data_IF_607124304756
#
_entry.id   IF_607124304756
#
_cell.length_a   1.000
_cell.length_b   1.000
_cell.length_c   1.000
_cell.angle_alpha   90.00
_cell.angle_beta   90.00
_cell.angle_gamma   90.00
#
_symmetry.space_group_name_H-M   'P 1'
#
loop_
_entity.id
_entity.type
_entity.pdbx_description
1 polymer ?
#
# COMPACT_ATOMS: atom_id res chain seq x y z
N UNK A 1 -52.62 0.80 -29.99
CA UNK A 1 -52.50 1.94 -29.17
C UNK A 1 -53.13 1.60 -28.29
N UNK A 2 -52.78 2.25 -27.05
CA UNK A 2 -51.17 2.41 -26.56
C UNK A 2 -50.64 1.45 -25.51
N UNK A 3 -49.66 1.68 -24.70
CA UNK A 3 -48.03 2.26 -25.31
C UNK A 3 -47.18 1.91 -23.68
N UNK A 4 -45.76 2.35 -24.10
CA UNK A 4 -44.77 2.87 -23.28
C UNK A 4 -44.58 1.85 -22.03
N UNK A 5 -43.61 1.44 -21.23
CA UNK A 5 -42.21 1.98 -21.33
C UNK A 5 -41.19 1.45 -21.02
N UNK A 6 -39.75 0.83 -20.94
CA UNK A 6 -38.88 1.80 -21.32
C UNK A 6 -38.06 1.94 -19.89
N UNK A 7 -37.71 1.09 -19.22
CA UNK A 7 -36.30 1.81 -18.17
C UNK A 7 -35.44 0.54 -18.45
N UNK A 8 -33.91 0.33 -18.42
CA UNK A 8 -33.18 1.58 -18.27
C UNK A 8 -32.48 0.88 -16.71
N UNK A 9 -31.29 0.32 -16.88
CA UNK A 9 -30.39 0.94 -16.28
C UNK A 9 -29.62 -0.43 -15.91
N UNK A 10 -28.79 -1.09 -16.18
CA UNK A 10 -27.57 -1.94 -15.31
C UNK A 10 -27.34 -1.50 -14.06
N UNK A 11 -27.64 -2.00 -13.18
CA UNK A 11 -26.86 -2.08 -12.04
C UNK A 11 -26.14 -2.91 -11.13
N UNK A 12 -24.85 -2.73 -12.23
CA UNK A 12 -23.44 -3.83 -11.63
C UNK A 12 -22.92 -3.19 -10.56
N UNK A 13 -23.92 -3.70 -9.32
CA UNK A 13 -22.85 -3.62 -8.15
C UNK A 13 -21.04 -4.11 -7.88
N UNK A 14 -20.08 -3.56 -9.00
CA UNK A 14 -18.97 -4.63 -8.73
C UNK A 14 -18.31 -4.21 -6.68
N UNK A 15 -18.94 -4.36 -6.03
CA UNK A 15 -18.39 -4.46 -5.02
C UNK A 15 -17.31 -4.98 -4.96
N UNK A 16 -16.01 -4.78 -5.32
CA UNK A 16 -15.00 -5.60 -5.26
C UNK A 16 -14.20 -4.88 -3.77
N UNK A 17 -15.00 -6.09 -2.91
CA UNK A 17 -14.71 -6.64 -1.75
C UNK A 17 -13.64 -7.34 -1.88
N UNK A 18 -12.23 -6.95 -2.16
CA UNK A 18 -10.88 -7.35 -1.82
C UNK A 18 -11.17 -8.43 -0.97
N UNK A 19 -10.37 -9.77 -1.27
CA UNK A 19 -10.58 -10.54 -0.59
C UNK A 19 -9.54 -10.51 0.31
N UNK A 20 -9.48 -10.16 1.20
CA UNK A 20 -8.38 -10.18 2.91
C UNK A 20 -7.30 -11.26 1.76
N UNK A 21 -6.92 -11.80 1.01
CA UNK A 21 -6.05 -12.42 0.57
C UNK A 21 -4.95 -12.86 1.61
N UNK A 22 -5.42 -13.86 2.28
CA UNK A 22 -4.54 -14.44 3.41
C UNK A 22 -2.75 -14.50 2.77
N UNK A 23 -1.89 -13.65 2.40
CA UNK A 23 -1.05 -13.17 2.66
C UNK A 23 -0.39 -14.08 3.74
N UNK A 24 0.66 -14.84 3.74
CA UNK A 24 0.87 -15.63 5.09
C UNK A 24 1.38 -14.61 5.78
N UNK A 25 0.15 -14.37 7.13
CA UNK A 25 0.31 -13.77 8.41
C UNK A 25 1.79 -13.47 9.22
N UNK A 26 2.60 -14.90 8.98
CA UNK A 26 3.98 -14.59 9.59
C UNK A 26 4.77 -13.45 8.90
N UNK A 27 4.35 -12.89 7.74
CA UNK A 27 5.35 -11.85 7.68
C UNK A 27 4.99 -10.12 7.76
N UNK A 28 3.75 -10.14 8.19
CA UNK A 28 3.14 -8.83 7.95
C UNK A 28 3.66 -7.86 9.52
N UNK A 29 4.00 -6.89 9.62
CA UNK A 29 4.23 -6.48 10.56
C UNK A 29 3.53 -4.63 10.68
N UNK A 30 3.71 -4.26 11.83
CA UNK A 30 3.48 -3.37 12.07
C UNK A 30 4.16 -1.77 12.33
N UNK A 31 4.25 -0.75 12.02
CA UNK A 31 5.46 0.58 11.68
C UNK A 31 4.66 1.45 12.25
N UNK A 32 4.75 1.76 13.72
CA UNK A 32 4.57 3.23 14.57
C UNK A 32 5.19 3.95 13.83
N UNK A 33 4.55 5.39 13.90
CA UNK A 33 5.26 6.63 13.83
C UNK A 33 4.35 7.86 13.83
N UNK A 34 5.22 9.12 14.09
CA UNK A 34 4.47 10.17 14.35
C UNK A 34 4.22 11.06 12.75
N UNK A 35 3.69 11.69 12.53
CA UNK A 35 3.34 12.54 11.38
C UNK A 35 2.29 14.11 11.80
N UNK A 36 2.60 14.49 11.26
CA UNK A 36 1.56 16.13 11.45
C UNK A 36 1.76 16.08 13.04
N UNK A 37 2.15 16.00 14.21
CA UNK A 37 2.38 15.73 15.54
C UNK A 37 1.01 14.84 15.81
N UNK A 38 0.69 14.14 15.36
CA UNK A 38 -0.48 12.69 15.59
C UNK A 38 0.69 11.16 15.36
N UNK A 39 0.08 10.39 16.26
CA UNK A 39 0.71 9.05 16.00
C UNK A 39 -0.28 8.45 15.08
N UNK A 40 0.30 7.57 14.47
CA UNK A 40 -0.06 6.58 13.34
C UNK A 40 0.53 5.11 13.36
N UNK A 41 -0.39 4.62 12.75
CA UNK A 41 0.01 3.34 12.75
C UNK A 41 -0.02 2.44 11.34
N UNK A 42 0.60 1.91 10.04
CA UNK A 42 0.50 1.41 9.01
C UNK A 42 1.21 -0.18 9.18
N UNK A 43 0.24 -1.32 8.41
CA UNK A 43 0.75 -2.46 8.07
C UNK A 43 1.30 -2.45 6.73
N UNK A 44 2.72 -3.39 7.50
CA UNK A 44 3.67 -3.35 6.40
C UNK A 44 3.74 -5.42 5.99
N UNK A 45 4.04 -5.53 4.96
CA UNK A 45 4.37 -6.88 4.57
C UNK A 45 5.95 -6.83 3.99
N UNK A 46 6.71 -8.11 4.60
CA UNK A 46 7.89 -8.06 4.35
C UNK A 46 7.95 -9.20 3.25
N UNK A 47 8.40 -9.31 2.06
CA UNK A 47 8.23 -9.75 0.83
C UNK A 47 9.67 -10.55 0.48
N UNK A 48 9.86 -12.05 0.89
CA UNK A 48 11.60 -11.87 0.34
C UNK A 48 10.94 -12.76 -0.93
N UNK A 49 12.60 -12.82 -1.84
CA UNK A 49 12.52 -13.29 -3.35
C UNK A 49 13.98 -14.14 -3.06
N UNK A 50 14.18 -14.80 -4.82
CA UNK A 50 15.39 -15.89 -4.58
C UNK A 50 16.58 -14.77 -4.08
N UNK A 51 16.40 -13.51 -4.80
CA UNK A 51 17.73 -12.93 -5.19
C UNK A 51 17.92 -11.61 -4.21
N UNK A 52 16.56 -11.04 -3.61
CA UNK A 52 16.62 -10.15 -2.61
C UNK A 52 15.19 -10.00 -1.82
N UNK A 53 14.88 -8.74 -1.03
CA UNK A 53 13.91 -8.73 -0.23
C UNK A 53 13.24 -7.29 -0.52
N UNK A 54 11.89 -7.53 -0.54
CA UNK A 54 11.09 -5.58 0.00
C UNK A 54 10.24 -5.77 0.93
N UNK A 55 9.59 -4.42 1.12
CA UNK A 55 8.64 -4.38 1.92
C UNK A 55 7.36 -3.38 1.66
N UNK A 56 6.31 -4.06 1.48
CA UNK A 56 4.97 -3.46 1.31
C UNK A 56 4.50 -2.68 1.87
N UNK A 57 4.16 -1.13 1.88
CA UNK A 57 3.47 -0.71 3.06
C UNK A 57 2.21 0.06 2.30
N UNK A 58 1.23 -0.23 3.29
CA UNK A 58 -0.02 0.57 2.64
C UNK A 58 0.07 2.35 3.16
N UNK A 59 0.45 2.98 2.38
CA UNK A 59 0.36 4.54 3.03
C UNK A 59 -1.57 5.13 2.43
N UNK A 60 -2.39 4.30 3.38
CA UNK A 60 -3.87 5.04 2.91
C UNK A 60 -4.27 4.60 1.96
N UNK A 61 -4.29 3.98 1.49
CA UNK A 61 -4.79 3.60 -0.03
C UNK A 61 -3.86 3.65 -0.81
N UNK A 62 -2.60 4.35 -0.87
CA UNK A 62 -1.30 3.55 -1.72
C UNK A 62 0.00 3.11 -1.51
N UNK A 63 -0.16 2.28 -1.85
CA UNK A 63 1.03 1.12 -1.96
C UNK A 63 2.46 1.39 -2.20
N UNK A 64 3.19 1.23 -1.26
CA UNK A 64 4.64 1.92 -1.23
C UNK A 64 5.78 0.65 -1.14
N UNK A 65 6.08 0.39 -1.92
CA UNK A 65 7.68 -0.43 -1.91
C UNK A 65 8.56 -0.60 -1.87
N UNK A 66 9.56 -1.03 -0.39
CA UNK A 66 10.57 -0.37 -0.04
C UNK A 66 11.39 -1.55 -0.23
N UNK A 67 12.72 -1.38 -0.92
CA UNK A 67 13.53 -2.32 -1.52
C UNK A 67 15.24 -1.98 -1.24
N UNK A 68 15.92 -2.58 -0.67
CA UNK A 68 17.28 -2.04 -0.23
C UNK A 68 17.91 -2.10 -1.77
N UNK A 69 19.01 -1.08 -1.90
CA UNK A 69 19.87 -0.82 -3.10
C UNK A 69 21.34 -1.18 -2.70
N UNK A 70 22.08 -1.21 -3.46
CA UNK A 70 23.37 -2.21 -3.52
C UNK A 70 24.42 -1.12 -1.99
N UNK A 71 23.73 -0.09 -1.30
CA UNK A 71 24.64 0.21 -0.56
C UNK A 71 23.86 -0.06 1.25
N UNK A 72 22.35 -1.10 0.64
CA UNK A 72 21.55 -1.13 2.05
C UNK A 72 20.66 0.00 2.65
N UNK A 73 20.93 0.76 1.67
CA UNK A 73 19.60 1.74 1.90
C UNK A 73 18.35 1.39 1.59
N UNK A 74 17.08 1.54 1.89
CA UNK A 74 16.10 1.55 1.46
C UNK A 74 15.59 2.58 0.51
N UNK A 75 14.97 2.15 -1.20
CA UNK A 75 14.59 2.98 -2.06
C UNK A 75 12.73 3.00 -2.17
N UNK A 76 11.90 3.57 -1.73
CA UNK A 76 10.74 3.74 -2.54
C UNK A 76 10.28 3.87 -3.28
N UNK A 77 9.39 3.17 -4.22
CA UNK A 77 8.90 2.44 -5.24
C UNK A 77 7.52 2.77 -5.20
N UNK A 78 6.66 3.77 -5.53
CA UNK A 78 4.97 3.85 -5.78
C UNK A 78 4.11 2.74 -6.54
N UNK A 79 4.38 1.69 -6.38
CA UNK A 79 2.89 1.16 -7.00
C UNK A 79 1.71 1.70 -7.76
N UNK A 80 2.23 2.40 -9.03
CA UNK A 80 0.35 3.09 -9.44
C UNK A 80 -0.05 1.84 -10.26
N UNK A 81 -1.29 1.82 -9.56
CA UNK A 81 -2.13 0.76 -9.91
C UNK A 81 -2.91 1.18 -10.97
N UNK A 82 -2.93 0.80 -12.21
CA UNK A 82 -3.36 1.47 -13.65
C UNK A 82 -5.30 1.75 -13.16
N UNK A 83 -5.87 2.51 -13.50
CA UNK A 83 -6.93 3.15 -13.65
C UNK A 83 -7.33 3.57 -11.91
N UNK A 84 -6.51 3.82 -11.18
CA UNK A 84 -6.69 4.41 -9.69
C UNK A 84 -5.76 6.18 -9.50
N UNK A 85 -6.48 6.92 -10.62
CA UNK A 85 -5.75 7.98 -9.94
C UNK A 85 -6.02 8.46 -8.03
N UNK A 86 -5.01 8.15 -7.69
CA UNK A 86 -4.88 8.34 -6.53
C UNK A 86 -4.14 9.33 -6.12
N UNK A 87 -4.29 10.11 -5.66
CA UNK A 87 -2.91 11.76 -4.87
C UNK A 87 -2.04 10.40 -4.40
N UNK A 88 -0.42 10.57 -4.86
CA UNK A 88 0.40 10.27 -4.38
C UNK A 88 0.93 10.39 -2.94
N UNK A 89 1.18 9.48 -2.61
CA UNK A 89 1.25 9.72 -0.58
C UNK A 89 2.45 10.78 -0.78
N UNK A 90 1.89 11.80 0.74
CA UNK A 90 3.03 12.52 1.34
C UNK A 90 4.42 12.47 0.90
N UNK A 91 5.30 13.36 0.29
CA UNK A 91 6.62 12.57 0.60
C UNK A 91 7.20 12.53 1.76
N UNK A 92 7.03 13.58 2.82
CA UNK A 92 7.25 13.51 3.88
C UNK A 92 7.14 11.96 4.48
N UNK A 93 5.78 11.83 4.74
CA UNK A 93 5.34 10.20 4.88
C UNK A 93 5.86 9.24 4.54
N UNK A 94 6.38 9.21 3.03
CA UNK A 94 7.08 8.17 2.76
C UNK A 94 8.60 7.93 3.43
N UNK A 95 9.20 9.31 3.62
CA UNK A 95 10.72 9.26 4.29
C UNK A 95 10.42 8.96 5.53
N UNK A 96 9.95 9.04 6.35
CA UNK A 96 9.50 8.83 7.61
C UNK A 96 9.41 7.40 8.07
N UNK A 97 8.67 6.60 7.10
CA UNK A 97 8.50 4.89 7.02
C UNK A 97 9.70 4.52 6.68
N UNK A 98 10.45 5.07 5.42
CA UNK A 98 11.92 4.67 5.10
C UNK A 98 12.85 4.76 6.05
N UNK A 99 12.89 6.04 6.94
CA UNK A 99 13.79 6.32 8.22
C UNK A 99 13.47 5.17 9.10
N UNK A 100 12.13 4.96 9.56
CA UNK A 100 11.59 3.51 10.74
C UNK A 100 12.20 2.29 9.85
N UNK A 101 11.83 1.91 8.58
CA UNK A 101 12.44 1.10 8.05
C UNK A 101 14.08 0.90 8.24
N UNK A 102 14.74 1.67 7.82
CA UNK A 102 16.51 1.80 7.84
C UNK A 102 16.55 1.57 9.55
N UNK A 103 15.85 2.11 10.55
CA UNK A 103 16.17 1.80 12.11
C UNK A 103 15.90 0.46 12.46
N UNK A 104 14.77 -0.72 12.40
CA UNK A 104 14.46 -1.95 12.22
C UNK A 104 14.97 -2.71 11.45
N UNK A 105 16.26 -2.27 10.46
CA UNK A 105 16.60 -3.59 10.02
C UNK A 105 18.13 -2.85 9.72
N UNK A 106 18.69 -1.54 10.80
CA UNK A 106 19.74 -2.08 10.49
C UNK A 106 20.41 -2.79 11.91
N UNK A 107 21.31 -3.52 11.27
CA UNK A 107 22.21 -4.10 12.34
C UNK A 107 23.02 -3.20 13.20
#
# INVERSE_FOLDING_TARGET
MPQHSGAAGSEWKLTFAIPSTDLPLDNSFEITFHYKGKPHSVEAVFITTAFSYRIDVDLFGSTVSYEPDEERNFRAVLQQEEGKAGDPPDRGLVVIIGDKLEEMFRD
#
